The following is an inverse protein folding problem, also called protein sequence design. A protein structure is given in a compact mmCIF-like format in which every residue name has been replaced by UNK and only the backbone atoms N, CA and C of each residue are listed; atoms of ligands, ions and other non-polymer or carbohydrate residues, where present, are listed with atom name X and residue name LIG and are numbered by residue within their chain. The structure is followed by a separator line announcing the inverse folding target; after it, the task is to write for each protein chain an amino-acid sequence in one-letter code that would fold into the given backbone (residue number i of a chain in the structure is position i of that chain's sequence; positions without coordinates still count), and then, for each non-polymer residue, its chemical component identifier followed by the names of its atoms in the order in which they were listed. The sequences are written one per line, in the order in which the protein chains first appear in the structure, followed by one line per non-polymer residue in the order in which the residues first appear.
data_IF_899229095036
#
_entry.id   IF_899229095036
#
_cell.length_a   1.000
_cell.length_b   1.000
_cell.length_c   1.000
_cell.angle_alpha   90.00
_cell.angle_beta   90.00
_cell.angle_gamma   90.00
#
_symmetry.space_group_name_H-M   'P 1'
#
loop_
_entity.id
_entity.type
_entity.pdbx_description
1 polymer ?
#
# COMPACT_ATOMS: atom_id res chain seq x y z
N UNK A 1 3.12 0.73 -19.36
CA UNK A 1 2.35 -0.25 -18.14
C UNK A 1 3.83 -1.33 -17.31
N UNK A 2 4.12 -0.35 -16.20
CA UNK A 2 5.09 -0.97 -15.36
C UNK A 2 4.21 -2.69 -15.19
N UNK A 3 5.61 -3.59 -15.30
CA UNK A 3 4.86 -5.11 -15.46
C UNK A 3 5.08 -5.32 -13.65
N UNK A 4 3.77 -5.27 -13.06
CA UNK A 4 3.96 -5.39 -11.79
C UNK A 4 3.70 -7.08 -11.13
N UNK A 5 4.92 -7.71 -10.84
CA UNK A 5 4.59 -9.49 -10.03
C UNK A 5 4.39 -9.57 -8.49
N UNK A 6 3.43 -10.56 -8.65
CA UNK A 6 2.41 -10.58 -7.64
C UNK A 6 3.37 -10.74 -6.47
N UNK A 7 3.02 -10.89 -4.90
CA UNK A 7 3.54 -11.43 -3.91
C UNK A 7 2.86 -13.06 -3.59
N UNK A 8 3.27 -13.41 -2.10
CA UNK A 8 2.44 -14.34 -1.23
C UNK A 8 1.39 -13.44 -0.97
N UNK A 9 1.91 -12.46 -0.29
CA UNK A 9 0.69 -11.15 0.15
C UNK A 9 -0.39 -10.86 -0.99
N UNK A 10 -1.70 -11.29 -0.56
CA UNK A 10 -2.52 -10.93 -1.67
C UNK A 10 -2.66 -9.53 -2.09
N UNK A 11 -2.25 -8.43 -1.60
CA UNK A 11 -2.14 -6.72 -1.55
C UNK A 11 -1.21 -6.14 -2.22
N UNK A 12 -0.26 -6.95 -1.86
CA UNK A 12 1.62 -6.59 -2.73
C UNK A 12 2.07 -7.13 -3.75
N UNK A 13 2.20 -5.92 -4.49
CA UNK A 13 3.09 -6.10 -5.74
C UNK A 13 4.46 -5.44 -5.65
N UNK A 14 5.57 -6.25 -6.25
CA UNK A 14 6.70 -5.37 -7.08
C UNK A 14 6.85 -5.49 -8.03
N UNK A 15 7.04 -3.57 -7.74
CA UNK A 15 7.93 -3.13 -9.58
C UNK A 15 9.05 -3.70 -9.87
N UNK A 16 9.38 -3.31 -10.81
CA UNK A 16 10.69 -4.04 -11.73
C UNK A 16 11.64 -3.73 -10.60
N UNK A 17 11.96 -2.67 -9.81
CA UNK A 17 12.69 -2.49 -9.40
C UNK A 17 12.55 -2.76 -7.58
N UNK A 18 11.80 -4.15 -7.50
CA UNK A 18 11.62 -4.72 -6.25
C UNK A 18 10.95 -3.81 -5.61
N UNK A 19 10.44 -2.27 -5.67
CA UNK A 19 9.82 -1.51 -4.44
C UNK A 19 8.23 -2.30 -4.26
N UNK A 20 8.13 -2.86 -2.46
CA UNK A 20 6.40 -3.25 -2.79
C UNK A 20 5.63 -1.95 -2.56
N UNK A 21 4.66 -2.20 -3.32
CA UNK A 21 3.21 -0.92 -3.49
C UNK A 21 2.02 -1.94 -2.87
N UNK A 22 0.89 -1.20 -2.82
CA UNK A 22 -0.42 -1.76 -2.18
C UNK A 22 -0.87 -2.27 -4.09
N UNK A 23 -1.49 -3.44 -4.39
CA UNK A 23 -1.67 -3.34 -5.32
C UNK A 23 -3.13 -2.82 -6.05
N UNK A 24 -2.88 -2.25 -7.52
CA UNK A 24 -3.98 -1.27 -8.20
C UNK A 24 -3.78 0.23 -7.57
N UNK A 25 -3.07 0.46 -7.04
CA UNK A 25 -2.65 2.06 -6.48
C UNK A 25 -1.31 2.33 -6.85
N UNK A 26 -0.96 3.05 -6.26
CA UNK A 26 0.37 3.91 -6.55
C UNK A 26 0.96 4.09 -5.26
N UNK A 27 0.52 3.54 -4.27
CA UNK A 27 0.71 3.48 -2.54
C UNK A 27 1.99 2.89 -2.58
N UNK A 28 3.20 3.12 -1.77
CA UNK A 28 4.20 2.15 -0.83
C UNK A 28 3.93 1.80 0.03
N UNK A 29 4.30 0.37 0.24
CA UNK A 29 3.76 -0.32 1.23
C UNK A 29 4.45 0.38 2.35
N UNK A 30 5.62 1.38 2.28
CA UNK A 30 6.75 1.65 3.53
C UNK A 30 5.45 3.29 3.96
N UNK A 31 5.11 3.56 2.97
CA UNK A 31 4.35 4.81 3.22
C UNK A 31 3.07 4.42 4.13
N UNK A 32 2.57 3.34 4.19
CA UNK A 32 1.67 2.83 4.83
C UNK A 32 2.06 2.42 6.15
N UNK A 33 2.96 1.61 6.20
CA UNK A 33 3.71 1.94 7.22
C UNK A 33 4.63 2.99 8.44
N UNK A 34 4.39 3.84 7.38
CA UNK A 34 4.79 5.26 7.86
C UNK A 34 3.72 6.09 8.53
N UNK A 35 2.69 5.52 7.76
CA UNK A 35 1.39 6.55 8.61
C UNK A 35 0.87 5.68 9.85
N UNK A 36 1.08 4.28 9.87
CA UNK A 36 0.71 3.68 10.94
C UNK A 36 1.67 3.77 11.94
N UNK A 37 3.26 3.35 11.81
CA UNK A 37 4.15 3.44 12.99
C UNK A 37 4.65 4.95 13.35
N UNK A 38 4.79 5.98 12.18
CA UNK A 38 5.15 6.99 12.50
C UNK A 38 4.37 8.44 13.31
N UNK A 39 3.14 8.15 12.24
CA UNK A 39 2.24 9.33 12.83
C UNK A 39 0.79 8.33 13.77
N UNK A 40 0.86 6.82 13.74
CA UNK A 40 0.08 6.57 15.02
C UNK A 40 -0.98 6.62 14.04
N UNK A 41 -1.60 6.90 13.06
CA UNK A 41 -3.11 6.59 12.41
C UNK A 41 -4.08 5.44 12.33
N UNK A 42 -4.73 5.41 13.01
CA UNK A 42 -6.01 3.99 12.95
C UNK A 42 -5.95 3.93 11.49
N UNK A 43 -6.48 2.13 10.74
CA UNK A 43 -7.01 2.04 9.80
C UNK A 43 -8.52 2.78 9.18
N UNK A 44 -8.95 3.61 10.42
CA UNK A 44 -10.06 4.59 9.78
C UNK A 44 -9.32 5.79 9.38
N UNK A 45 -8.44 6.46 10.12
CA UNK A 45 -7.73 7.39 9.92
C UNK A 45 -7.25 7.18 8.05
N UNK A 46 -6.50 6.45 8.01
CA UNK A 46 -5.51 5.83 6.66
C UNK A 46 -6.93 5.98 5.29
N UNK A 47 -8.15 5.39 6.16
CA UNK A 47 -8.74 5.27 5.05
C UNK A 47 -9.34 6.35 4.83
N UNK A 48 -9.33 7.55 5.88
CA UNK A 48 -10.03 8.93 5.50
C UNK A 48 -9.06 9.71 4.58
N UNK A 49 -7.79 9.53 4.96
CA UNK A 49 -6.78 10.09 3.94
C UNK A 49 -6.57 9.43 2.71
N UNK A 50 -6.86 8.28 2.75
CA UNK A 50 -6.42 7.12 1.24
C UNK A 50 -7.65 6.54 1.29
N UNK A 51 -8.63 7.36 0.72
CA UNK A 51 -9.84 6.54 0.58
C UNK A 51 -10.33 5.60 -0.63
N UNK A 52 -8.97 5.40 -1.59
CA UNK A 52 -8.91 4.63 -2.61
C UNK A 52 -8.40 3.68 -1.88
N UNK A 53 -7.73 3.03 -0.58
CA UNK A 53 -7.78 1.77 0.33
C UNK A 53 -8.75 1.52 0.44
N UNK A 54 -9.52 0.55 -0.04
CA UNK A 54 -10.54 -0.21 0.65
C UNK A 54 -10.31 -1.40 1.60
N UNK A 55 -11.40 -1.46 2.50
CA UNK A 55 -11.09 -2.75 3.65
C UNK A 55 -11.53 -4.00 2.94
N UNK A 56 -11.68 -4.51 1.57
CA UNK A 56 -12.55 -5.33 1.20
C UNK A 56 -11.42 -6.69 0.61
#
# INVERSE_FOLDING_TARGET
MLIATATEYKYIQLDEQQVPYIAGTAMKVIELVEAQRAYGWSPEEIHIQHRYLDRR
#
